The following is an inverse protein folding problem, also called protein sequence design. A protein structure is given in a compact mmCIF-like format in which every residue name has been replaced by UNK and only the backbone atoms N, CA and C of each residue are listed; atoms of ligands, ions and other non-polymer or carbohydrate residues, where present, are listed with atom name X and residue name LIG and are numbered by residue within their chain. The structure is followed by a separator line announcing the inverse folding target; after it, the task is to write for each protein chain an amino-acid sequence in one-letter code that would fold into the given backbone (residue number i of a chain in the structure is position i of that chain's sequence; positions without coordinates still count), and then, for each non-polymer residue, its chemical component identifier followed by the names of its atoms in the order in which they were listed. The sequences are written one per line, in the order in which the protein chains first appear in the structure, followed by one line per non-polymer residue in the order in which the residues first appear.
data_IF_802185681808
#
_entry.id   IF_802185681808
#
_cell.length_a   1.000
_cell.length_b   1.000
_cell.length_c   1.000
_cell.angle_alpha   90.00
_cell.angle_beta   90.00
_cell.angle_gamma   90.00
#
_symmetry.space_group_name_H-M   'P 1'
#
loop_
_entity.id
_entity.type
_entity.pdbx_description
1 polymer ?
#
# COMPACT_ATOMS: atom_id res chain seq x y z
N UNK A 1 5.67 -0.12 25.80
CA UNK A 1 4.76 -0.39 24.53
C UNK A 1 5.53 -0.57 23.56
N UNK A 2 5.56 -1.72 22.99
CA UNK A 2 6.15 -2.26 21.64
C UNK A 2 5.01 -1.84 20.62
N UNK A 3 5.94 -1.12 19.80
CA UNK A 3 5.43 -0.33 18.77
C UNK A 3 5.78 -1.81 17.86
N UNK A 4 4.23 -2.47 17.15
CA UNK A 4 4.46 -3.35 16.32
C UNK A 4 4.90 -2.26 14.81
N UNK A 5 5.67 -3.15 14.54
CA UNK A 5 6.74 -2.97 13.59
C UNK A 5 5.64 -2.40 12.23
N UNK A 6 5.54 -1.52 12.06
CA UNK A 6 4.19 -1.39 10.33
C UNK A 6 5.21 -1.84 9.35
N UNK A 7 4.74 -3.32 9.18
CA UNK A 7 5.10 -3.96 7.87
C UNK A 7 4.23 -3.65 6.71
N UNK A 8 5.00 -3.45 5.28
CA UNK A 8 4.66 -3.52 4.24
C UNK A 8 3.55 -4.15 4.19
N UNK A 9 2.92 -3.74 3.33
CA UNK A 9 1.54 -4.73 3.00
C UNK A 9 1.69 -5.50 2.11
N UNK A 10 2.29 -4.51 1.09
CA UNK A 10 2.35 -5.01 -0.49
C UNK A 10 3.70 -4.11 -1.16
N UNK A 11 4.53 -4.84 -1.99
CA UNK A 11 5.11 -4.04 -2.84
C UNK A 11 5.26 -4.54 -4.16
N UNK A 12 5.72 -3.44 -5.36
CA UNK A 12 5.51 -3.73 -6.62
C UNK A 12 6.58 -3.11 -7.10
N UNK A 13 7.79 -3.43 -7.89
CA UNK A 13 9.14 -3.23 -8.02
C UNK A 13 9.55 -3.29 -9.54
N UNK A 14 10.45 -2.68 -10.39
CA UNK A 14 10.99 -3.02 -11.92
C UNK A 14 11.75 -2.13 -11.65
N UNK A 15 13.29 -2.99 -11.95
CA UNK A 15 14.60 -2.54 -11.64
C UNK A 15 15.21 -1.81 -11.00
N UNK A 16 15.80 -0.28 -10.42
CA UNK A 16 15.48 0.09 -9.60
C UNK A 16 14.56 0.61 -8.58
N UNK A 17 13.05 0.83 -9.62
CA UNK A 17 11.94 1.66 -8.95
C UNK A 17 11.13 0.63 -8.09
N UNK A 18 10.49 1.22 -6.85
CA UNK A 18 9.77 0.28 -6.29
C UNK A 18 8.07 1.18 -5.61
N UNK A 19 7.15 0.49 -5.62
CA UNK A 19 6.01 1.31 -4.67
C UNK A 19 5.44 0.31 -3.54
N UNK A 20 5.98 0.52 -2.20
CA UNK A 20 5.48 -0.08 -1.23
C UNK A 20 4.43 0.74 -0.78
N UNK A 21 3.14 -0.22 -0.39
CA UNK A 21 1.93 0.39 0.36
C UNK A 21 2.20 -0.25 1.41
N UNK A 22 1.49 0.52 2.38
CA UNK A 22 1.61 0.48 3.96
C UNK A 22 0.02 0.48 4.61
N UNK A 23 -0.35 -0.09 5.72
CA UNK A 23 -1.25 -0.21 5.98
C UNK A 23 -1.10 0.60 7.47
N UNK A 24 -1.84 2.06 7.63
CA UNK A 24 -1.21 2.32 9.31
C UNK A 24 -2.67 2.66 9.60
N UNK A 25 -2.40 2.48 11.29
CA UNK A 25 -3.37 2.65 12.15
C UNK A 25 -3.35 4.37 12.43
N UNK A 26 -4.61 5.17 12.69
CA UNK A 26 -4.57 6.58 13.25
C UNK A 26 -5.91 6.55 14.01
N UNK A 27 -6.13 7.87 14.55
CA UNK A 27 -7.30 7.94 15.35
C UNK A 27 -7.61 9.25 14.71
N UNK A 28 -9.19 9.02 14.41
CA UNK A 28 -10.49 10.15 14.51
C UNK A 28 -10.02 11.07 14.64
N UNK A 29 -10.67 12.59 14.76
CA UNK A 29 -10.87 13.82 15.59
C UNK A 29 -11.43 13.68 16.70
N UNK A 30 -12.40 12.26 17.30
CA UNK A 30 -12.84 12.08 18.06
C UNK A 30 -12.55 11.07 18.73
N UNK A 31 -11.41 10.73 18.34
CA UNK A 31 -10.62 9.82 19.18
C UNK A 31 -10.93 8.10 18.97
N UNK A 32 -11.51 7.77 17.76
CA UNK A 32 -11.65 6.54 17.06
C UNK A 32 -10.89 6.07 16.88
N UNK A 33 -10.52 4.46 16.92
CA UNK A 33 -9.01 3.88 15.60
C UNK A 33 -9.64 3.74 14.14
N UNK A 34 -9.19 4.46 13.43
CA UNK A 34 -8.94 4.44 11.73
C UNK A 34 -8.08 3.65 11.69
N UNK A 35 -8.26 2.95 10.07
CA UNK A 35 -6.88 3.06 9.37
C UNK A 35 -6.66 3.24 7.75
N UNK A 36 -5.84 3.73 7.16
CA UNK A 36 -5.41 4.34 6.20
C UNK A 36 -4.19 3.63 5.56
N UNK A 37 -4.14 3.76 4.20
CA UNK A 37 -3.18 3.29 3.31
C UNK A 37 -2.76 4.42 3.05
N UNK A 38 -0.85 4.04 2.80
CA UNK A 38 0.24 5.22 2.12
C UNK A 38 0.81 4.37 1.30
N UNK A 39 1.23 4.91 0.57
CA UNK A 39 1.81 4.51 -0.79
C UNK A 39 3.76 5.29 -0.60
N UNK A 40 4.52 4.41 -0.38
CA UNK A 40 5.70 5.12 -0.25
C UNK A 40 6.76 4.43 -1.94
N UNK A 41 7.09 5.88 -2.87
CA UNK A 41 7.51 5.65 -4.16
C UNK A 41 9.38 5.77 -3.65
N UNK A 42 10.12 4.80 -4.58
CA UNK A 42 12.19 4.88 -3.93
C UNK A 42 12.49 4.40 -5.48
N UNK A 43 13.52 4.71 -5.47
CA UNK A 43 14.45 4.55 -6.45
C UNK A 43 16.08 4.26 -5.71
N UNK A 44 16.44 3.04 -6.00
CA UNK A 44 17.56 2.71 -5.67
C UNK A 44 18.76 2.92 -6.87
N UNK A 45 19.97 2.75 -6.20
CA UNK A 45 21.04 2.95 -7.10
C UNK A 45 22.36 2.45 -6.54
N UNK A 46 23.85 1.96 -7.08
CA UNK A 46 24.56 2.19 -6.79
C UNK A 46 25.49 3.51 -6.01
N UNK A 47 25.97 4.15 -5.45
CA UNK A 47 27.13 5.37 -5.01
C UNK A 47 28.17 4.60 -5.58
N UNK A 48 29.06 5.64 -5.35
CA UNK A 48 30.73 5.70 -5.64
C UNK A 48 31.44 4.43 -4.67
N UNK A 49 30.49 4.09 -3.83
CA UNK A 49 31.61 3.07 -2.79
C UNK A 49 30.77 1.92 -3.02
N UNK A 50 29.77 1.53 -4.18
CA UNK A 50 29.22 0.36 -4.65
C UNK A 50 28.01 0.54 -3.34
N UNK A 51 27.99 0.70 -2.80
CA UNK A 51 26.86 0.70 -1.56
C UNK A 51 25.27 1.05 -2.42
N UNK A 52 24.26 0.16 -2.27
CA UNK A 52 22.92 0.37 -2.26
C UNK A 52 21.94 1.08 -1.44
N UNK A 53 22.09 2.35 -2.04
CA UNK A 53 21.48 3.60 -1.39
C UNK A 53 19.58 3.77 -2.29
N UNK A 54 18.88 4.03 -1.28
CA UNK A 54 17.77 4.67 -2.18
C UNK A 54 17.31 5.85 -1.87
N UNK A 55 16.68 6.67 -2.92
CA UNK A 55 16.04 8.01 -3.19
C UNK A 55 14.48 7.76 -3.06
N UNK A 56 14.39 9.38 -3.44
CA UNK A 56 12.60 10.05 -3.84
C UNK A 56 13.28 10.47 -4.77
N UNK A 57 14.34 10.51 -5.32
CA UNK A 57 14.75 11.72 -6.70
C UNK A 57 14.61 11.26 -8.17
N UNK A 58 13.66 10.82 -8.96
CA UNK A 58 14.13 10.31 -9.98
C UNK A 58 14.36 11.12 -11.70
N UNK A 59 14.66 10.37 -12.42
CA UNK A 59 15.29 10.62 -13.73
C UNK A 59 13.91 10.20 -14.94
N UNK A 60 14.32 10.88 -15.41
CA UNK A 60 13.19 10.98 -17.26
C UNK A 60 13.43 9.00 -17.26
N UNK A 61 14.30 8.16 -17.51
CA UNK A 61 14.15 7.25 -17.35
C UNK A 61 13.39 6.03 -16.55
N UNK A 62 13.56 6.87 -15.53
CA UNK A 62 12.16 5.72 -13.96
C UNK A 62 10.94 6.73 -14.31
N UNK A 63 10.48 7.74 -15.51
CA UNK A 63 8.95 7.85 -15.22
C UNK A 63 8.37 6.41 -15.40
N UNK A 64 8.99 5.71 -16.94
CA UNK A 64 7.60 4.51 -17.38
C UNK A 64 7.90 3.69 -16.16
N UNK A 65 8.66 3.19 -15.30
CA UNK A 65 8.91 2.21 -14.26
C UNK A 65 8.08 2.84 -13.13
N UNK A 66 8.07 3.81 -12.70
CA UNK A 66 7.36 4.96 -11.66
C UNK A 66 6.02 4.72 -11.97
N UNK A 67 5.84 4.72 -12.87
CA UNK A 67 3.97 4.68 -13.62
C UNK A 67 3.51 3.32 -13.34
N UNK A 68 3.86 2.54 -13.81
CA UNK A 68 3.99 1.35 -14.02
C UNK A 68 3.51 0.53 -12.59
N UNK A 69 4.55 0.49 -11.58
CA UNK A 69 4.23 0.35 -10.24
C UNK A 69 3.66 1.18 -9.51
N UNK A 70 3.02 2.12 -10.04
CA UNK A 70 2.04 3.25 -8.93
C UNK A 70 0.72 2.98 -9.70
N UNK A 71 0.48 2.53 -10.92
CA UNK A 71 -0.31 1.51 -11.63
C UNK A 71 -0.42 0.25 -10.71
N UNK A 72 -0.04 -0.45 -10.28
CA UNK A 72 -0.41 -1.45 -9.66
C UNK A 72 -0.80 -1.68 -7.97
N UNK A 73 0.15 -0.36 -7.81
CA UNK A 73 -0.24 0.12 -6.37
C UNK A 73 -1.72 0.48 -6.26
N UNK A 74 -2.22 1.19 -7.31
CA UNK A 74 -3.67 1.41 -7.19
C UNK A 74 -4.47 0.93 -7.78
N UNK A 75 -4.56 -0.20 -8.11
CA UNK A 75 -4.70 -1.47 -8.75
C UNK A 75 -5.38 -2.19 -7.99
N UNK A 76 -4.26 -2.96 -6.99
CA UNK A 76 -4.41 -3.69 -5.77
C UNK A 76 -4.92 -2.41 -4.57
N UNK A 77 -4.94 -1.65 -4.40
CA UNK A 77 -5.57 -0.86 -3.49
C UNK A 77 -7.36 -0.95 -3.87
N UNK A 78 -7.97 -0.41 -5.19
CA UNK A 78 -9.02 -0.45 -5.57
C UNK A 78 -9.60 -1.81 -5.90
N UNK A 79 -8.76 -2.82 -6.17
CA UNK A 79 -9.89 -3.86 -6.07
C UNK A 79 -9.74 -4.65 -4.94
N UNK A 80 -8.80 -4.33 -4.03
CA UNK A 80 -9.21 -4.80 -2.70
C UNK A 80 -10.38 -4.36 -2.07
N UNK A 81 -10.31 -3.19 -1.93
CA UNK A 81 -11.66 -1.89 -1.21
C UNK A 81 -12.98 -2.74 -2.26
N UNK A 82 -12.86 -3.10 -3.31
CA UNK A 82 -14.01 -3.70 -4.17
C UNK A 82 -14.39 -4.95 -3.60
N UNK A 83 -13.09 -5.72 -3.17
CA UNK A 83 -13.47 -7.13 -2.17
C UNK A 83 -14.15 -6.67 -1.02
N UNK A 84 -13.41 -6.56 -0.10
CA UNK A 84 -13.81 -6.52 1.29
C UNK A 84 -15.40 -5.68 1.69
N UNK A 85 -15.29 -4.38 0.28
CA UNK A 85 -17.16 -4.33 0.52
C UNK A 85 -18.02 -5.24 -0.17
N UNK A 86 -17.73 -6.56 -1.03
CA UNK A 86 -18.99 -7.40 -0.85
C UNK A 86 -18.33 -8.25 -0.17
N UNK A 87 -17.46 -8.45 0.67
CA UNK A 87 -17.87 -9.55 1.72
C UNK A 87 -18.85 -9.30 2.85
N UNK A 88 -18.41 -8.02 3.06
CA UNK A 88 -19.44 -7.32 3.88
C UNK A 88 -21.54 -7.09 3.62
N UNK A 89 -21.62 -6.86 2.22
CA UNK A 89 -22.83 -7.20 1.69
C UNK A 89 -23.21 -8.60 1.88
N UNK A 90 -21.91 -10.08 1.57
CA UNK A 90 -22.52 -10.87 1.63
C UNK A 90 -22.67 -11.78 2.91
N UNK A 91 -22.11 -11.11 3.75
CA UNK A 91 -21.69 -11.36 5.27
C UNK A 91 -22.83 -10.99 6.51
N UNK A 92 -23.51 -9.72 5.90
CA UNK A 92 -24.53 -9.07 6.28
C UNK A 92 -26.06 -9.84 5.82
N UNK A 93 -25.91 -10.27 4.56
CA UNK A 93 -26.73 -11.16 4.32
C UNK A 93 -27.33 -12.35 4.75
N UNK A 94 -26.15 -13.17 4.98
CA UNK A 94 -26.44 -14.56 5.77
C UNK A 94 -26.76 -14.43 7.56
N UNK A 95 -26.42 -13.44 7.68
CA UNK A 95 -27.20 -13.04 9.43
C UNK A 95 -28.69 -12.64 8.82
N UNK A 96 -29.36 -12.07 7.75
CA UNK A 96 -30.36 -11.58 7.71
C UNK A 96 -31.42 -13.41 7.55
N UNK A 97 -30.55 -14.09 6.47
CA UNK A 97 -31.49 -15.45 6.35
C UNK A 97 -31.64 -16.16 7.11
N UNK A 98 -30.74 -16.11 8.70
CA UNK A 98 -30.43 -17.07 9.61
C UNK A 98 -30.84 -16.56 11.20
N UNK A 99 -32.15 -15.85 10.67
CA UNK A 99 -33.14 -15.00 12.06
C UNK A 99 -34.49 -14.88 11.61
N UNK A 100 -34.91 -16.06 10.64
CA UNK A 100 -36.37 -16.39 9.81
C UNK A 100 -37.00 -17.55 10.31
#
# INVERSE_FOLDING_TARGET
MNKEKNSPEKRFSTGGVSATVWKNQGKTKVGEETSYNTISLQRRYRDKNDEWQSTNSFRINDLPKAILVLNKAYEYLVLREQADEQVDDESSMIIVEDIV
#
